data_IF_402679332072
#
_entry.id   IF_402679332072
#
_cell.length_a   1.000
_cell.length_b   1.000
_cell.length_c   1.000
_cell.angle_alpha   90.00
_cell.angle_beta   90.00
_cell.angle_gamma   90.00
#
_symmetry.space_group_name_H-M   'P 1'
#
loop_
_entity.id
_entity.type
_entity.pdbx_description
1 polymer ?
#
# COMPACT_ATOMS: atom_id res chain seq x y z
N UNK A 1 15.75 -13.61 -14.84
CA UNK A 1 15.69 -14.53 -13.71
C UNK A 1 14.76 -14.55 -12.57
N UNK A 2 13.91 -15.25 -12.44
CA UNK A 2 12.73 -15.13 -11.77
C UNK A 2 13.31 -14.90 -10.29
N UNK A 3 12.33 -13.69 -9.73
CA UNK A 3 12.59 -13.71 -8.52
C UNK A 3 11.59 -14.42 -7.33
N UNK A 4 12.06 -15.01 -6.49
CA UNK A 4 11.09 -15.67 -5.45
C UNK A 4 11.07 -15.16 -4.39
N UNK A 5 9.94 -15.42 -3.83
CA UNK A 5 9.44 -14.31 -2.88
C UNK A 5 8.92 -15.54 -1.83
N UNK A 6 8.73 -14.94 -0.25
CA UNK A 6 8.60 -15.25 0.67
C UNK A 6 7.17 -14.28 0.72
N UNK A 7 5.91 -14.72 1.42
CA UNK A 7 5.10 -13.93 2.33
C UNK A 7 4.30 -14.43 3.13
N UNK A 8 4.82 -13.08 4.39
CA UNK A 8 4.89 -13.86 6.19
C UNK A 8 3.66 -12.68 6.38
N UNK A 9 2.37 -13.44 6.68
CA UNK A 9 1.19 -12.85 6.76
C UNK A 9 0.33 -13.22 5.38
N UNK A 10 -0.89 -13.94 5.41
CA UNK A 10 -1.77 -14.14 4.62
C UNK A 10 -3.19 -13.12 4.57
N UNK A 11 -3.36 -12.09 5.54
CA UNK A 11 -3.81 -11.14 5.58
C UNK A 11 -4.31 -10.75 4.10
N UNK A 12 -5.60 -9.39 4.15
CA UNK A 12 -5.83 -9.11 2.87
C UNK A 12 -4.24 -8.56 1.93
N UNK A 13 -3.61 -7.93 2.61
CA UNK A 13 -2.56 -7.41 1.77
C UNK A 13 -1.73 -8.37 1.17
N UNK A 14 -1.53 -9.71 2.44
CA UNK A 14 -0.94 -10.97 1.86
C UNK A 14 -1.62 -11.31 0.48
N UNK A 15 -2.65 -11.91 0.49
CA UNK A 15 -3.34 -12.30 -0.26
C UNK A 15 -3.32 -11.63 -1.64
N UNK A 16 -3.38 -10.14 -1.64
CA UNK A 16 -3.61 -9.52 -2.63
C UNK A 16 -2.24 -9.42 -3.20
N UNK A 17 -1.06 -9.50 -2.85
CA UNK A 17 0.23 -9.38 -2.97
C UNK A 17 0.52 -10.46 -3.86
N UNK A 18 -0.31 -11.91 -3.53
CA UNK A 18 0.05 -13.10 -4.23
C UNK A 18 -0.91 -12.95 -5.33
N UNK A 19 -2.21 -12.53 -5.37
CA UNK A 19 -3.16 -12.27 -6.54
C UNK A 19 -2.03 -11.60 -7.35
N UNK A 20 -2.43 -10.57 -7.34
CA UNK A 20 -1.21 -9.59 -7.75
C UNK A 20 -0.20 -9.78 -8.66
N UNK A 21 0.99 -10.93 -7.98
CA UNK A 21 1.94 -11.91 -8.64
C UNK A 21 1.67 -12.53 -9.50
N UNK A 22 0.12 -13.52 -9.29
CA UNK A 22 -0.33 -14.49 -10.29
C UNK A 22 -0.69 -14.37 -11.87
N UNK A 23 -1.33 -12.92 -11.42
CA UNK A 23 -1.70 -11.96 -12.83
C UNK A 23 -0.92 -10.82 -13.22
N UNK A 24 0.02 -10.35 -12.42
CA UNK A 24 0.42 -9.24 -13.78
C UNK A 24 1.86 -9.07 -13.30
N UNK A 25 2.25 -10.18 -12.73
CA UNK A 25 3.90 -10.07 -12.49
C UNK A 25 4.54 -11.65 -12.75
N UNK A 26 4.69 -11.90 -13.73
CA UNK A 26 5.41 -13.17 -14.15
C UNK A 26 6.46 -13.65 -14.12
N UNK A 27 7.40 -12.36 -13.52
CA UNK A 27 8.83 -12.62 -13.69
C UNK A 27 8.56 -12.82 -11.93
N UNK A 28 7.60 -12.58 -10.98
CA UNK A 28 7.74 -12.94 -9.40
C UNK A 28 7.31 -14.19 -9.09
N UNK A 29 8.21 -15.22 -8.50
CA UNK A 29 7.39 -16.44 -8.33
C UNK A 29 7.39 -16.48 -6.72
N UNK A 30 6.08 -16.95 -5.93
CA UNK A 30 5.46 -16.75 -4.30
C UNK A 30 5.99 -18.49 -4.10
N UNK A 31 7.08 -18.54 -3.10
CA UNK A 31 8.19 -19.83 -3.09
C UNK A 31 7.14 -19.78 -1.61
N UNK A 32 6.74 -19.49 -0.75
CA UNK A 32 6.52 -20.18 0.72
C UNK A 32 5.27 -18.96 0.92
N UNK A 33 4.32 -19.29 1.87
CA UNK A 33 3.42 -18.35 2.58
C UNK A 33 3.73 -18.97 4.32
N UNK A 34 3.86 -18.04 5.07
CA UNK A 34 3.40 -18.40 6.71
C UNK A 34 2.47 -17.44 7.09
N UNK A 35 1.58 -17.91 7.76
CA UNK A 35 0.14 -17.79 8.60
C UNK A 35 -0.03 -18.91 9.59
N UNK A 36 -0.97 -18.43 10.59
CA UNK A 36 -1.25 -19.74 11.37
C UNK A 36 -2.10 -20.34 11.04
N UNK A 37 -3.04 -20.02 10.22
CA UNK A 37 -4.01 -20.54 9.79
C UNK A 37 -3.61 -21.87 9.30
N UNK A 38 -4.59 -22.86 9.36
CA UNK A 38 -4.96 -24.45 8.73
C UNK A 38 -5.10 -23.69 6.74
N UNK A 39 -4.14 -24.74 6.44
CA UNK A 39 -3.62 -25.05 4.88
C UNK A 39 -5.46 -24.67 4.12
N UNK A 40 -6.21 -25.84 4.48
CA UNK A 40 -7.49 -25.57 3.45
C UNK A 40 -7.93 -24.26 4.13
N UNK A 41 -8.25 -23.07 5.51
CA UNK A 41 -8.91 -22.38 5.97
C UNK A 41 -7.51 -21.01 4.35
N UNK A 42 -6.65 -21.23 4.73
CA UNK A 42 -5.86 -20.27 3.38
C UNK A 42 -6.15 -20.87 2.16
N UNK A 43 -6.30 -21.82 1.98
CA UNK A 43 -6.99 -21.82 0.19
C UNK A 43 -8.36 -21.06 -0.13
N UNK A 44 -8.79 -21.55 0.92
CA UNK A 44 -10.60 -20.60 0.99
C UNK A 44 -10.05 -19.53 0.99
N UNK A 45 -9.68 -18.88 2.02
CA UNK A 45 -9.53 -17.30 1.66
C UNK A 45 -8.81 -17.05 0.77
N UNK A 46 -7.72 -17.37 0.09
CA UNK A 46 -7.27 -17.30 -1.54
C UNK A 46 -8.50 -17.28 -2.06
N UNK A 47 -8.92 -18.26 -2.50
CA UNK A 47 -10.33 -18.57 -3.74
C UNK A 47 -11.72 -17.75 -3.42
N UNK A 48 -11.80 -17.15 -2.34
CA UNK A 48 -13.23 -16.44 -2.30
C UNK A 48 -12.88 -15.07 -1.59
N UNK A 49 -13.26 -14.10 -2.00
CA UNK A 49 -12.82 -12.57 -1.52
C UNK A 49 -14.09 -12.15 -1.63
N UNK A 50 -14.87 -11.14 -1.29
CA UNK A 50 -15.94 -10.15 -0.70
C UNK A 50 -15.93 -8.92 -1.71
N UNK A 51 -14.60 -8.37 -1.83
CA UNK A 51 -14.01 -7.39 -2.47
C UNK A 51 -13.86 -7.92 -4.23
N UNK A 52 -12.48 -8.52 -4.00
CA UNK A 52 -11.92 -8.77 -5.60
C UNK A 52 -12.51 -9.96 -6.21
N UNK A 53 -13.95 -10.61 -5.12
CA UNK A 53 -14.16 -11.63 -5.93
C UNK A 53 -13.59 -12.92 -5.91
N UNK A 54 -13.85 -13.95 -6.73
CA UNK A 54 -13.62 -15.81 -6.89
C UNK A 54 -11.91 -15.13 -7.52
N UNK A 55 -10.35 -15.69 -6.85
CA UNK A 55 -9.59 -16.07 -7.69
C UNK A 55 -9.60 -17.19 -9.14
N UNK A 56 -9.29 -16.20 -10.08
CA UNK A 56 -9.06 -17.15 -11.08
C UNK A 56 -8.36 -18.07 -11.51
N UNK A 57 -8.12 -19.44 -11.22
CA UNK A 57 -7.18 -20.19 -11.16
C UNK A 57 -7.87 -21.69 -10.49
N UNK A 58 -6.48 -22.64 -10.45
CA UNK A 58 -6.83 -23.88 -9.73
C UNK A 58 -6.26 -23.88 -8.66
N UNK A 59 -7.08 -24.02 -7.66
CA UNK A 59 -6.57 -23.77 -6.15
C UNK A 59 -6.91 -25.58 -5.51
N UNK A 60 -5.57 -26.00 -5.37
CA UNK A 60 -5.66 -27.59 -4.15
C UNK A 60 -4.84 -27.32 -3.29
N UNK A 61 -4.92 -27.86 -2.01
CA UNK A 61 -4.11 -28.26 -0.59
C UNK A 61 -3.54 -29.90 -0.89
N UNK A 62 -2.29 -29.76 -0.62
CA UNK A 62 -1.57 -30.93 -0.55
C UNK A 62 -0.75 -31.11 0.66
N UNK A 63 -0.90 -31.66 1.86
CA UNK A 63 -0.40 -31.71 3.00
C UNK A 63 -0.22 -30.50 3.57
N UNK A 64 1.07 -29.82 3.57
CA UNK A 64 1.35 -28.28 4.29
C UNK A 64 1.58 -27.95 3.02
N UNK A 65 1.23 -27.93 1.49
CA UNK A 65 1.58 -26.95 0.44
C UNK A 65 0.22 -26.65 0.10
N UNK A 66 0.31 -25.39 -0.73
CA UNK A 66 -0.47 -24.67 -1.53
C UNK A 66 -0.38 -24.79 -2.74
N UNK A 67 -1.02 -25.46 -4.06
CA UNK A 67 -1.44 -25.83 -5.14
C UNK A 67 -1.62 -24.70 -5.76
N UNK A 68 -1.23 -23.95 -6.73
CA UNK A 68 -1.42 -22.82 -7.60
C UNK A 68 -1.26 -22.89 -8.83
N UNK A 69 -2.57 -22.82 -9.55
CA UNK A 69 -1.93 -23.23 -11.12
C UNK A 69 -1.20 -24.18 -11.33
N UNK A 70 -0.50 -25.43 -10.27
CA UNK A 70 -0.02 -26.52 -10.90
C UNK A 70 1.44 -26.19 -10.32
N UNK A 71 1.71 -24.93 -9.66
CA UNK A 71 2.89 -24.84 -8.63
C UNK A 71 2.63 -24.68 -7.33
N UNK A 72 3.69 -25.53 -6.63
CA UNK A 72 3.97 -25.99 -5.15
C UNK A 72 4.15 -24.89 -4.33
N UNK A 73 3.61 -24.36 -3.57
CA UNK A 73 4.13 -23.49 -2.33
C UNK A 73 3.76 -23.58 -1.27
N UNK A 74 5.01 -24.09 -0.67
CA UNK A 74 5.29 -24.27 0.87
C UNK A 74 4.64 -23.39 2.05
N UNK A 75 3.12 -24.39 2.56
CA UNK A 75 2.88 -23.15 3.85
C UNK A 75 3.25 -23.40 5.16
N UNK A 76 3.92 -22.56 6.11
CA UNK A 76 4.24 -22.97 7.12
C UNK A 76 3.14 -22.17 8.20
N UNK A 77 3.54 -22.16 9.89
CA UNK A 77 2.65 -21.78 10.73
C UNK A 77 3.53 -21.63 11.77
N UNK A 78 4.35 -20.58 11.67
CA UNK A 78 5.72 -20.17 12.52
C UNK A 78 5.51 -19.35 12.73
N UNK A 79 5.50 -18.85 14.64
CA UNK A 79 5.36 -17.55 15.62
C UNK A 79 6.63 -16.66 14.99
N UNK A 80 7.69 -17.19 15.15
CA UNK A 80 9.02 -16.58 14.85
C UNK A 80 9.85 -16.41 13.76
N UNK A 81 9.32 -15.41 13.26
CA UNK A 81 10.24 -15.24 11.50
C UNK A 81 11.55 -16.30 11.23
N UNK A 82 12.26 -16.15 12.63
CA UNK A 82 13.63 -16.64 12.55
C UNK A 82 13.67 -18.08 12.27
N UNK A 83 12.50 -18.77 12.85
CA UNK A 83 12.61 -20.21 12.51
C UNK A 83 12.11 -20.17 10.94
N UNK A 84 11.51 -19.64 10.42
CA UNK A 84 10.29 -19.60 8.82
C UNK A 84 11.61 -20.64 7.84
N UNK A 85 12.50 -20.50 7.53
CA UNK A 85 13.80 -21.11 6.83
C UNK A 85 13.22 -20.79 5.15
N UNK A 86 13.29 -19.38 4.98
CA UNK A 86 13.59 -18.63 3.47
C UNK A 86 14.15 -19.24 3.04
N UNK A 87 16.02 -20.28 3.06
CA UNK A 87 16.82 -20.45 2.24
C UNK A 87 16.00 -21.71 1.66
N UNK A 88 15.18 -22.33 2.26
CA UNK A 88 15.02 -23.87 1.64
C UNK A 88 14.09 -24.15 0.98
N UNK A 89 13.26 -23.07 0.71
CA UNK A 89 12.58 -22.91 -0.83
C UNK A 89 13.37 -21.74 -1.65
N UNK A 90 13.88 -21.20 -1.42
CA UNK A 90 14.96 -20.34 -2.23
C UNK A 90 14.67 -19.20 -2.18
N UNK A 91 13.64 -18.14 -1.27
CA UNK A 91 12.92 -17.09 -1.15
C UNK A 91 14.40 -15.61 -1.32
N UNK A 92 14.19 -15.20 -2.16
CA UNK A 92 15.34 -14.21 -2.19
C UNK A 92 14.85 -12.69 -1.77
N UNK A 93 13.66 -12.76 -1.45
CA UNK A 93 12.61 -11.52 -0.71
C UNK A 93 11.23 -12.29 -0.13
N UNK A 94 11.26 -11.36 1.14
CA UNK A 94 10.32 -11.29 1.99
C UNK A 94 9.38 -10.31 2.01
N UNK A 95 8.26 -10.86 1.41
CA UNK A 95 6.78 -9.36 2.09
C UNK A 95 6.33 -9.87 3.34
N UNK A 96 6.98 -8.86 4.34
CA UNK A 96 6.34 -8.74 5.35
C UNK A 96 5.13 -8.30 5.63
N UNK A 97 4.02 -8.97 5.71
CA UNK A 97 2.35 -8.01 5.82
C UNK A 97 1.39 -8.48 6.82
N UNK A 98 2.16 -9.30 8.11
CA UNK A 98 1.75 -9.53 9.21
C UNK A 98 1.31 -8.03 10.27
N UNK A 99 1.50 -7.02 10.03
CA UNK A 99 1.96 -5.43 10.39
C UNK A 99 2.33 -6.06 12.02
N UNK A 100 3.24 -7.26 12.52
CA UNK A 100 3.23 -7.24 14.17
C UNK A 100 5.22 -6.90 13.75
N UNK A 101 6.35 -7.34 12.59
CA UNK A 101 7.16 -6.63 12.47
C UNK A 101 7.49 -5.71 11.86
N UNK A 102 7.61 -4.24 12.48
CA UNK A 102 7.53 -3.35 11.70
C UNK A 102 8.89 -2.43 11.90
N UNK A 103 10.13 -2.83 12.39
CA UNK A 103 10.91 -1.97 12.45
C UNK A 103 12.24 -3.00 12.06
N UNK A 104 13.28 -2.74 11.98
CA UNK A 104 14.59 -3.49 11.77
C UNK A 104 14.96 -4.57 12.67
N UNK A 105 14.64 -4.33 13.97
CA UNK A 105 15.03 -5.94 14.62
C UNK A 105 13.82 -6.82 13.98
N UNK A 106 12.79 -6.32 14.08
CA UNK A 106 11.95 -7.57 13.46
C UNK A 106 12.19 -8.37 12.24
N UNK A 107 12.49 -7.18 11.82
CA UNK A 107 12.45 -7.60 10.01
C UNK A 107 13.92 -8.45 9.64
N UNK A 108 14.23 -8.23 10.24
CA UNK A 108 16.36 -9.07 10.34
C UNK A 108 15.98 -10.64 10.99
N UNK A 109 15.10 -10.93 11.59
CA UNK A 109 14.71 -11.99 11.93
C UNK A 109 14.70 -13.03 10.68
N UNK A 110 13.92 -12.39 9.51
CA UNK A 110 13.38 -12.74 8.20
C UNK A 110 14.83 -12.93 7.55
N UNK A 111 15.91 -12.59 7.07
CA UNK A 111 17.22 -12.49 7.10
C UNK A 111 18.35 -13.82 7.68
N UNK A 112 17.35 -13.79 8.70
CA UNK A 112 18.17 -14.70 9.87
C UNK A 112 17.79 -16.20 9.54
N UNK A 113 16.38 -16.68 8.58
CA UNK A 113 16.06 -17.38 8.07
C UNK A 113 16.51 -17.58 6.72
N UNK A 114 17.02 -17.03 6.30
CA UNK A 114 18.23 -17.19 4.73
C UNK A 114 17.47 -16.32 3.52
N UNK A 115 16.53 -15.12 3.85
CA UNK A 115 16.04 -14.27 3.14
C UNK A 115 16.84 -13.23 2.90
N UNK A 116 17.42 -13.26 1.76
CA UNK A 116 18.43 -11.64 1.32
C UNK A 116 17.60 -10.28 1.58
N UNK A 117 16.34 -10.25 1.41
CA UNK A 117 15.75 -8.89 1.81
C UNK A 117 14.58 -8.84 2.22
N UNK A 118 13.53 -7.74 2.73
CA UNK A 118 12.88 -8.09 3.15
C UNK A 118 12.15 -6.45 2.53
N UNK A 119 10.79 -6.70 2.52
CA UNK A 119 9.81 -5.39 2.52
C UNK A 119 8.91 -5.54 3.42
N UNK A 120 8.81 -4.39 4.30
CA UNK A 120 7.66 -4.31 5.29
C UNK A 120 6.62 -3.67 3.91
N UNK A 121 5.00 -4.08 4.58
CA UNK A 121 3.92 -3.55 3.57
C UNK A 121 3.30 -2.66 4.90
N UNK A 122 3.65 -1.82 5.27
CA UNK A 122 3.17 -0.91 5.85
C UNK A 122 4.67 0.03 6.25
N UNK A 123 4.13 1.46 7.14
CA UNK A 123 4.75 2.46 7.57
C UNK A 123 6.01 1.93 8.56
N UNK A 124 7.20 1.82 8.69
CA UNK A 124 8.26 1.06 9.94
C UNK A 124 8.18 2.19 11.10
N UNK A 125 8.10 1.52 12.01
CA UNK A 125 8.20 2.30 13.44
C UNK A 125 9.56 2.86 13.68
N UNK A 126 11.13 2.45 13.26
CA UNK A 126 11.76 3.28 13.35
C UNK A 126 12.65 4.19 11.97
N UNK A 127 13.62 4.41 11.83
CA UNK A 127 14.20 4.99 11.16
C UNK A 127 14.38 3.88 9.52
N UNK A 128 13.52 2.83 9.28
CA UNK A 128 14.55 1.84 8.21
C UNK A 128 13.69 2.41 7.21
N UNK A 129 14.43 3.05 5.51
CA UNK A 129 14.59 3.10 4.96
C UNK A 129 13.12 3.05 4.35
N UNK A 130 12.10 3.98 3.58
CA UNK A 130 10.87 4.12 3.47
C UNK A 130 10.62 4.72 1.96
N UNK A 131 9.92 3.48 0.88
CA UNK A 131 10.03 3.72 -0.32
C UNK A 131 9.24 4.10 -0.74
N UNK A 132 8.44 4.87 -1.70
CA UNK A 132 7.26 4.66 -2.60
C UNK A 132 7.59 4.91 -4.12
N UNK A 133 7.29 3.76 -4.63
CA UNK A 133 7.13 3.35 -6.23
C UNK A 133 6.92 4.67 -6.88
N UNK A 134 8.15 5.50 -8.05
CA UNK A 134 6.92 6.10 -8.67
C UNK A 134 7.67 7.48 -8.27
N UNK A 135 8.13 7.37 -6.65
CA UNK A 135 8.50 8.97 -6.17
C UNK A 135 9.77 8.86 -5.72
N UNK A 136 10.35 8.14 -4.81
CA UNK A 136 11.68 8.23 -4.28
C UNK A 136 12.53 6.69 -4.56
N UNK A 137 12.04 6.03 -5.39
CA UNK A 137 12.42 4.17 -5.44
C UNK A 137 13.80 4.37 -6.11
N UNK A 138 14.23 5.10 -6.70
CA UNK A 138 15.45 5.46 -7.82
C UNK A 138 16.77 5.69 -6.44
N UNK A 139 16.11 6.74 -5.16
CA UNK A 139 16.64 6.60 -4.44
C UNK A 139 17.58 5.23 -3.44
N UNK A 140 16.82 4.23 -3.98
CA UNK A 140 17.25 2.54 -3.14
C UNK A 140 18.87 2.56 -3.24
N UNK A 141 19.33 2.10 -2.10
CA UNK A 141 20.80 2.27 -2.88
C UNK A 141 21.21 0.63 -2.10
N UNK A 142 20.51 -0.57 -2.47
CA UNK A 142 20.97 -1.71 -1.87
C UNK A 142 20.42 -2.05 -0.27
N UNK A 143 19.89 -1.20 0.30
CA UNK A 143 19.27 -1.63 1.65
C UNK A 143 18.46 -3.19 1.98
N UNK A 144 19.00 -3.65 2.95
CA UNK A 144 18.59 -5.19 2.77
C UNK A 144 16.71 -5.30 3.72
N UNK A 145 16.69 -4.12 4.43
CA UNK A 145 15.12 -4.17 4.46
C UNK A 145 14.82 -2.63 4.47
N UNK A 146 13.39 -2.89 3.66
CA UNK A 146 13.03 -1.69 3.50
C UNK A 146 11.19 -1.33 3.82
N UNK A 147 11.06 -0.86 3.88
CA UNK A 147 9.30 -0.14 3.93
C UNK A 147 8.57 0.53 2.65
N UNK A 148 7.59 -0.42 2.32
CA UNK A 148 6.67 0.22 1.47
C UNK A 148 5.98 1.50 1.75
N UNK A 149 5.50 2.03 2.67
CA UNK A 149 4.88 3.06 3.40
C UNK A 149 3.42 2.74 3.51
N UNK A 150 2.86 3.30 3.83
CA UNK A 150 1.05 3.06 3.93
C UNK A 150 0.53 3.46 2.45
N UNK A 151 -0.64 2.81 2.31
CA UNK A 151 -1.45 2.61 0.89
C UNK A 151 -1.72 4.17 0.99
N UNK A 152 -2.29 5.07 1.73
CA UNK A 152 -2.30 6.65 1.75
C UNK A 152 -0.91 7.23 1.58
N UNK A 153 0.47 7.25 2.54
CA UNK A 153 1.04 7.25 1.39
C UNK A 153 1.66 7.11 0.24
N UNK A 154 1.43 6.23 -0.63
CA UNK A 154 1.49 5.77 -2.04
C UNK A 154 0.42 6.73 -2.78
N UNK A 155 -0.88 6.94 -2.38
CA UNK A 155 -1.63 8.28 -3.23
C UNK A 155 -0.85 9.18 -3.03
N UNK A 156 -0.44 9.94 -1.44
CA UNK A 156 -0.04 11.36 -1.35
C UNK A 156 0.68 11.63 -1.92
N UNK A 157 1.89 10.85 -1.95
CA UNK A 157 3.07 10.81 -2.34
C UNK A 157 3.58 11.78 -3.65
N UNK A 158 2.69 11.04 -4.65
CA UNK A 158 2.59 11.16 -5.78
C UNK A 158 2.13 12.76 -6.46
N UNK A 159 0.85 12.95 -5.91
CA UNK A 159 0.70 14.11 -6.04
C UNK A 159 0.89 15.62 -5.23
N UNK A 160 1.26 15.11 -4.04
CA UNK A 160 2.25 16.10 -3.37
C UNK A 160 3.68 16.35 -4.28
N UNK A 161 4.22 15.46 -4.96
CA UNK A 161 5.32 15.64 -5.65
C UNK A 161 4.98 16.89 -6.57
N UNK A 162 4.05 16.31 -7.49
CA UNK A 162 3.87 17.22 -8.66
C UNK A 162 3.59 18.61 -8.46
N UNK A 163 2.85 18.80 -7.09
CA UNK A 163 2.87 19.90 -6.79
C UNK A 163 3.68 20.93 -6.22
N UNK A 164 4.92 20.26 -5.55
CA UNK A 164 5.78 20.42 -4.74
C UNK A 164 7.35 21.39 -5.85
N UNK A 165 6.91 19.87 -6.96
CA UNK A 165 8.18 20.43 -7.92
C UNK A 165 7.94 21.49 -8.95
N UNK A 166 6.46 21.34 -9.41
CA UNK A 166 5.83 22.98 -10.03
C UNK A 166 5.84 24.06 -9.29
N UNK A 167 5.42 23.86 -8.28
CA UNK A 167 5.15 25.64 -7.41
C UNK A 167 5.68 25.38 -6.36
N UNK A 168 6.28 23.99 -5.77
CA UNK A 168 6.48 24.50 -4.23
C UNK A 168 5.31 24.57 -3.15
N UNK A 169 5.36 23.55 -2.04
CA UNK A 169 4.13 23.49 -1.33
C UNK A 169 4.74 24.72 0.25
N UNK A 170 4.33 25.44 0.41
CA UNK A 170 4.33 25.84 1.86
C UNK A 170 4.00 25.26 3.08
N UNK A 171 2.62 24.62 3.08
CA UNK A 171 2.22 23.86 3.83
C UNK A 171 0.76 23.30 3.78
N UNK A 172 0.17 22.29 4.31
CA UNK A 172 -1.18 21.41 3.89
C UNK A 172 -1.21 20.47 4.70
N UNK A 173 -3.09 20.58 4.65
CA UNK A 173 -3.57 19.59 5.36
C UNK A 173 -4.15 18.27 4.48
N UNK A 174 -3.85 16.46 4.85
CA UNK A 174 -4.42 15.79 4.58
C UNK A 174 -5.65 15.57 5.26
N UNK A 175 -6.57 14.49 4.40
CA UNK A 175 -7.77 14.08 5.02
C UNK A 175 -7.93 12.97 3.81
N UNK A 176 -7.57 11.90 4.80
CA UNK A 176 -8.58 10.99 3.64
C UNK A 176 -9.82 10.24 4.38
N UNK A 177 -10.54 10.20 3.44
CA UNK A 177 -11.86 9.37 3.96
C UNK A 177 -11.50 7.90 3.13
N UNK A 178 -11.32 7.13 4.35
CA UNK A 178 -10.79 5.66 4.44
C UNK A 178 -11.50 4.44 4.31
N UNK A 179 -11.64 3.68 3.16
CA UNK A 179 -12.36 2.60 3.42
C UNK A 179 -12.33 1.42 4.90
N UNK A 180 -12.90 0.68 5.33
CA UNK A 180 -12.55 -0.01 6.54
C UNK A 180 -11.97 -1.34 6.29
N UNK A 181 -10.66 -1.54 7.21
CA UNK A 181 -9.73 -2.14 7.44
C UNK A 181 -10.07 -3.29 8.02
N UNK A 182 -9.52 -4.26 8.30
CA UNK A 182 -9.17 -4.92 9.61
C UNK A 182 -9.07 -4.76 10.89
N UNK A 183 -8.58 -3.79 10.99
CA UNK A 183 -8.55 -2.98 12.44
C UNK A 183 -9.65 -2.42 12.95
N UNK A 184 -11.13 -2.13 11.94
CA UNK A 184 -12.15 -1.25 12.34
C UNK A 184 -13.02 -2.87 12.87
N UNK A 185 -13.84 -2.57 14.14
CA UNK A 185 -14.83 -3.19 14.70
C UNK A 185 -16.00 -3.25 13.75
N UNK A 186 -17.03 -4.43 13.41
CA UNK A 186 -17.85 -5.00 13.32
C UNK A 186 -19.00 -3.60 13.78
N UNK A 187 -19.13 -4.38 14.82
CA UNK A 187 -20.03 -3.73 16.65
C UNK A 187 -18.92 -3.19 17.79
N UNK A 188 -19.58 -2.34 18.37
CA UNK A 188 -18.85 -1.82 19.50
C UNK A 188 -18.33 -2.80 20.46
N UNK A 189 -17.01 -2.50 20.24
CA UNK A 189 -16.27 -3.38 21.36
C UNK A 189 -14.44 -2.73 22.30
N UNK A 190 -13.79 -3.48 22.98
CA UNK A 190 -13.37 -2.30 23.49
C UNK A 190 -11.72 -2.33 22.88
N UNK A 191 -11.05 -0.50 22.86
CA UNK A 191 -10.11 -0.68 22.16
C UNK A 191 -9.54 0.54 23.35
N UNK A 192 -7.93 -0.17 23.34
CA UNK A 192 -7.18 0.56 24.66
C UNK A 192 -6.42 1.57 23.78
N UNK A 193 -6.26 1.77 23.04
CA UNK A 193 -5.68 2.78 22.62
C UNK A 193 -5.86 4.33 22.05
N UNK A 194 -6.88 3.53 21.24
CA UNK A 194 -8.26 4.86 20.42
C UNK A 194 -9.59 4.60 20.53
N UNK A 195 -10.29 4.89 21.63
CA UNK A 195 -11.81 4.77 21.63
C UNK A 195 -12.70 4.72 21.05
N UNK A 196 -12.44 5.79 19.78
CA UNK A 196 -13.14 5.91 18.60
C UNK A 196 -12.84 4.34 17.75
N UNK A 197 -11.63 4.13 17.47
CA UNK A 197 -11.54 2.79 16.78
C UNK A 197 -12.10 2.04 17.34
N UNK A 198 -12.98 1.69 18.54
CA UNK A 198 -13.68 0.63 19.40
C UNK A 198 -15.05 0.58 18.85
N UNK A 199 -15.65 1.89 18.00
CA UNK A 199 -17.55 1.83 17.71
C UNK A 199 -16.97 0.88 16.21
N UNK A 200 -18.29 0.54 16.21
CA UNK A 200 -18.86 -0.55 14.90
C UNK A 200 -18.64 0.48 13.68
N UNK A 201 -18.06 0.44 12.55
CA UNK A 201 -17.45 1.03 11.51
C UNK A 201 -18.99 0.94 10.39
N UNK A 202 -20.08 -0.32 10.31
CA UNK A 202 -21.26 -0.23 9.97
C UNK A 202 -21.96 1.03 9.37
N UNK A 203 -22.44 1.73 10.47
CA UNK A 203 -22.96 2.92 10.62
C UNK A 203 -22.79 4.63 11.12
N UNK A 204 -21.08 4.17 10.90
CA UNK A 204 -20.55 5.37 11.64
C UNK A 204 -19.19 5.51 10.91
N UNK A 205 -18.71 7.05 10.48
CA UNK A 205 -18.32 7.75 10.12
C UNK A 205 -17.38 7.91 11.68
N UNK A 206 -15.86 7.47 11.39
CA UNK A 206 -14.48 7.53 12.18
C UNK A 206 -13.47 8.23 12.52
N UNK A 207 -13.64 9.33 13.15
CA UNK A 207 -12.40 9.70 13.14
C UNK A 207 -10.85 9.28 13.74
N UNK A 208 -9.86 9.25 13.13
CA UNK A 208 -8.89 8.66 13.38
C UNK A 208 -6.95 9.36 13.23
N UNK A 209 -6.57 8.89 13.69
CA UNK A 209 -5.13 9.66 13.40
C UNK A 209 -4.52 8.47 12.24
N UNK A 210 -3.46 9.70 11.50
CA UNK A 210 -2.79 8.88 10.32
C UNK A 210 -1.18 9.41 10.55
N UNK A 211 -0.55 8.70 10.36
CA UNK A 211 1.25 8.76 10.19
C UNK A 211 1.05 9.43 8.63
N UNK A 212 0.30 8.86 8.06
CA UNK A 212 0.10 8.97 6.51
C UNK A 212 1.32 10.76 5.56
N UNK A 213 0.63 11.69 5.87
CA UNK A 213 1.00 12.66 5.59
C UNK A 213 2.35 13.50 6.57
N UNK A 214 2.67 12.65 7.61
CA UNK A 214 4.22 13.16 7.97
C UNK A 214 5.08 12.25 7.02
N UNK A 215 4.35 10.78 6.67
CA UNK A 215 5.65 9.70 6.16
C UNK A 215 5.86 10.43 4.85
N UNK A 216 5.21 11.71 4.37
CA UNK A 216 5.93 11.91 3.10
C UNK A 216 7.00 12.75 3.32
N UNK A 217 7.09 13.17 4.17
CA UNK A 217 8.21 14.07 4.47
C UNK A 217 9.68 13.14 4.52
N UNK A 218 9.37 11.89 4.90
CA UNK A 218 10.69 11.04 5.15
C UNK A 218 10.90 10.69 3.49
N UNK A 219 9.84 10.44 2.75
CA UNK A 219 9.54 10.05 0.98
C UNK A 219 10.33 11.59 0.30
N UNK A 220 9.95 12.54 0.66
CA UNK A 220 10.18 13.64 0.03
C UNK A 220 10.50 14.69 1.01
N UNK A 221 12.04 14.91 1.38
CA UNK A 221 12.14 15.65 2.21
C UNK A 221 11.88 17.12 2.20
N UNK A 222 11.77 17.88 1.51
CA UNK A 222 11.50 18.98 1.28
C UNK A 222 10.22 19.58 1.53
N UNK A 223 9.47 18.30 2.16
CA UNK A 223 7.75 18.22 2.27
C UNK A 223 8.22 17.75 3.83
N UNK A 224 9.32 17.79 4.67
CA UNK A 224 9.30 17.48 6.28
C UNK A 224 8.70 18.79 6.85
N UNK A 225 7.99 18.21 7.35
CA UNK A 225 7.31 19.24 8.59
C UNK A 225 6.29 20.26 8.28
N UNK A 226 5.93 20.01 6.59
CA UNK A 226 4.85 20.77 5.78
C UNK A 226 3.47 20.14 5.92
N UNK A 227 3.62 18.98 5.58
CA UNK A 227 2.32 18.33 5.63
C UNK A 227 1.99 17.79 7.30
N UNK A 228 0.65 17.57 7.43
CA UNK A 228 -0.15 16.55 8.39
C UNK A 228 -1.73 16.53 7.85
N UNK A 229 -2.16 15.38 8.66
CA UNK A 229 -3.78 15.26 8.27
C UNK A 229 -3.95 14.00 9.65
N UNK A 230 -5.36 13.65 8.93
CA UNK A 230 -6.14 12.98 9.62
C UNK A 230 -6.87 11.33 9.04
N UNK A 231 -7.83 10.47 9.51
CA UNK A 231 -8.42 9.94 8.72
C UNK A 231 -9.68 9.87 8.73
N UNK A 232 -10.63 10.25 8.00
CA UNK A 232 -12.33 9.47 8.37
C UNK A 232 -12.48 7.96 7.97
N UNK A 233 -12.45 7.08 9.15
CA UNK A 233 -12.98 5.68 8.27
C UNK A 233 -14.57 5.60 8.21
N UNK A 234 -14.69 4.85 7.00
CA UNK A 234 -16.07 4.83 6.44
C UNK A 234 -16.64 3.98 6.22
N UNK A 235 -18.36 3.48 5.94
CA UNK A 235 -18.79 1.57 6.10
C UNK A 235 -18.89 1.26 4.26
N UNK A 236 -17.42 1.87 3.66
CA UNK A 236 -16.73 0.89 2.21
C UNK A 236 -16.31 -0.08 2.52
N UNK A 237 -15.82 -0.94 2.20
CA UNK A 237 -15.24 -2.03 1.91
C UNK A 237 -14.03 -1.94 1.47
N UNK A 238 -14.04 -1.21 0.42
CA UNK A 238 -12.22 -0.88 -0.87
C UNK A 238 -12.18 0.15 -1.20
N UNK A 239 -11.92 0.93 -1.16
CA UNK A 239 -11.08 2.54 -2.13
C UNK A 239 -11.49 3.44 -1.18
N UNK A 240 -10.25 3.87 -1.31
CA UNK A 240 -10.25 5.72 -0.37
C UNK A 240 -9.80 6.46 -1.18
N UNK A 241 -9.95 7.65 -0.65
CA UNK A 241 -9.70 9.11 -1.58
C UNK A 241 -8.79 10.11 -0.48
N UNK A 242 -8.03 10.55 -1.25
CA UNK A 242 -7.38 11.70 -0.54
C UNK A 242 -7.63 13.36 -0.70
N UNK A 243 -7.93 13.78 0.17
CA UNK A 243 -8.18 15.50 -0.20
C UNK A 243 -7.18 16.14 0.89
N UNK A 244 -6.30 16.47 -0.43
CA UNK A 244 -5.16 17.27 0.33
C UNK A 244 -5.40 18.92 -0.30
N UNK A 245 -5.09 19.68 0.91
CA UNK A 245 -5.78 21.07 0.74
C UNK A 245 -4.00 21.83 1.23
N UNK A 246 -3.73 22.61 0.31
CA UNK A 246 -1.55 23.49 0.53
C UNK A 246 -2.26 24.30 -0.03
N UNK A 247 -1.30 25.44 0.46
CA UNK A 247 -0.74 26.92 0.14
C UNK A 247 0.56 26.77 -0.89
N UNK A 248 0.95 26.93 -1.79
CA UNK A 248 1.35 26.72 -2.78
C UNK A 248 3.09 28.03 -2.70
N UNK A 249 3.69 27.83 -2.94
CA UNK A 249 4.76 29.08 -3.04
C UNK A 249 4.91 29.82 -3.98
N UNK A 250 4.05 29.35 -5.42
CA UNK A 250 4.04 30.17 -6.79
C UNK A 250 2.58 30.15 -7.29
N UNK A 251 1.78 30.97 -7.59
CA UNK A 251 0.92 31.07 -7.88
C UNK A 251 0.46 30.04 -9.03
N UNK A 252 -0.90 29.09 -9.23
CA UNK A 252 -0.99 28.39 -10.44
C UNK A 252 -2.29 28.68 -10.54
N UNK A 253 -3.05 28.64 -11.76
CA UNK A 253 -4.43 28.00 -11.95
C UNK A 253 -4.79 27.11 -11.85
N UNK A 254 -6.01 26.42 -11.53
CA UNK A 254 -6.25 24.65 -11.32
C UNK A 254 -6.13 24.19 -12.77
N UNK A 255 -6.50 24.79 -14.10
CA UNK A 255 -6.34 24.26 -15.11
C UNK A 255 -4.45 23.77 -15.07
N UNK A 256 -3.92 24.32 -14.93
CA UNK A 256 -2.02 24.40 -15.13
C UNK A 256 -2.07 22.90 -14.04
N UNK A 257 -2.89 22.74 -12.40
CA UNK A 257 -2.55 21.72 -11.40
C UNK A 257 -2.94 20.83 -12.81
N UNK A 258 -4.05 20.47 -13.20
CA UNK A 258 -4.68 19.53 -13.93
C UNK A 258 -3.82 19.46 -15.09
N UNK A 259 -3.53 19.83 -15.72
CA UNK A 259 -2.87 19.56 -16.97
C UNK A 259 -1.35 19.03 -16.63
N UNK A 260 -0.44 19.60 -15.39
CA UNK A 260 0.35 19.11 -14.66
C UNK A 260 0.12 17.64 -14.24
N UNK A 261 -0.95 17.44 -13.70
CA UNK A 261 -0.94 16.08 -12.66
C UNK A 261 -1.07 14.72 -14.18
N UNK A 262 -2.20 15.43 -15.34
CA UNK A 262 -2.03 14.14 -16.72
C UNK A 262 -0.98 14.18 -17.35
N UNK A 263 0.33 15.49 -17.33
CA UNK A 263 1.22 15.41 -18.11
C UNK A 263 2.02 14.13 -17.12
N UNK A 264 2.50 14.61 -15.65
CA UNK A 264 3.00 13.50 -14.61
C UNK A 264 2.13 11.73 -14.96
N UNK A 265 0.88 11.98 -14.90
CA UNK A 265 0.33 10.72 -15.22
C UNK A 265 0.24 9.77 -16.84
N UNK A 266 0.82 10.56 -17.66
CA UNK A 266 0.97 10.10 -19.16
C UNK A 266 2.37 9.64 -19.45
N UNK A 267 3.29 10.28 -18.16
CA UNK A 267 4.84 10.85 -18.54
C UNK A 267 5.68 9.57 -17.02
N UNK A 268 6.08 10.67 -16.69
CA UNK A 268 7.47 10.41 -15.76
C UNK A 268 6.67 9.52 -14.44
N UNK A 269 5.58 9.33 -14.49
CA UNK A 269 4.57 9.11 -13.13
C UNK A 269 3.50 7.65 -13.51
N UNK A 270 3.59 6.96 -15.04
CA UNK A 270 2.97 6.21 -15.60
C UNK A 270 2.71 5.20 -15.20
N UNK A 271 1.72 4.47 -14.51
CA UNK A 271 1.46 3.42 -14.33
C UNK A 271 1.40 3.52 -12.12
N UNK A 272 1.60 4.94 -11.93
CA UNK A 272 1.74 5.33 -10.54
C UNK A 272 0.89 6.04 -10.29
N UNK A 273 0.07 7.39 -10.84
CA UNK A 273 -0.18 8.49 -11.40
C UNK A 273 -1.13 7.98 -12.19
N UNK A 274 -2.58 7.90 -12.23
CA UNK A 274 -3.43 8.01 -12.89
C UNK A 274 -4.39 9.02 -12.53
N UNK A 275 -5.01 9.59 -14.17
CA UNK A 275 -5.84 10.86 -14.07
C UNK A 275 -7.22 10.72 -14.98
N UNK A 276 -8.13 11.30 -13.91
CA UNK A 276 -9.74 11.24 -14.53
C UNK A 276 -10.50 12.46 -14.64
N UNK A 277 -11.17 12.85 -15.32
CA UNK A 277 -11.66 14.16 -15.31
C UNK A 277 -13.63 13.29 -15.25
N UNK A 278 -13.67 12.32 -15.65
CA UNK A 278 -14.87 12.00 -15.07
C UNK A 278 -15.67 12.26 -13.60
N UNK A 279 -16.99 11.62 -14.13
CA UNK A 279 -18.35 11.70 -12.69
C UNK A 279 -17.72 10.43 -11.81
N UNK A 280 -17.07 10.47 -11.26
CA UNK A 280 -16.50 8.84 -10.58
C UNK A 280 -16.87 8.74 -9.34
N UNK A 281 -17.02 7.75 -8.48
CA UNK A 281 -17.42 7.28 -7.47
C UNK A 281 -16.26 5.49 -6.84
N UNK A 282 -16.24 6.26 -5.49
CA UNK A 282 -15.17 4.91 -5.28
C UNK A 282 -15.40 3.56 -5.73
N UNK A 283 -16.14 2.79 -6.11
CA UNK A 283 -16.03 1.77 -6.47
C UNK A 283 -16.13 1.80 -7.72
N UNK A 284 -15.18 2.78 -8.78
CA UNK A 284 -15.17 3.10 -10.67
C UNK A 284 -13.49 2.33 -10.04
N UNK A 285 -12.79 2.51 -8.80
CA UNK A 285 -11.48 2.16 -8.86
C UNK A 285 -11.18 0.58 -8.06
N UNK A 286 -12.23 -0.07 -7.89
CA UNK A 286 -11.75 -1.31 -7.52
C UNK A 286 -10.90 -1.93 -8.27
N UNK A 287 -9.87 -2.98 -7.92
CA UNK A 287 -8.44 -3.16 -8.63
C UNK A 287 -7.97 -2.44 -9.70
N UNK A 288 -8.05 -0.84 -9.40
CA UNK A 288 -7.17 0.03 -10.04
C UNK A 288 -5.58 -0.20 -9.05
N UNK A 289 -4.57 -0.42 -10.42
CA UNK A 289 -3.25 -0.36 -10.21
C UNK A 289 -2.55 0.79 -9.91
N UNK A 290 -3.20 1.56 -10.23
CA UNK A 290 -2.11 2.99 -9.81
C UNK A 290 -2.63 3.46 -8.19
N UNK A 291 -1.61 3.89 -7.96
CA UNK A 291 -1.74 4.05 -6.40
C UNK A 291 -2.38 5.59 -6.10
N UNK A 292 -2.27 6.07 -6.80
CA UNK A 292 -2.86 7.85 -7.20
C UNK A 292 -3.58 7.82 -8.19
N UNK A 293 -4.94 8.04 -8.55
CA UNK A 293 -5.64 8.56 -9.39
C UNK A 293 -5.99 9.83 -9.15
N UNK A 294 -5.81 10.94 -9.52
CA UNK A 294 -6.07 12.06 -9.57
C UNK A 294 -7.23 12.85 -10.38
N UNK A 295 -8.08 13.38 -9.38
CA UNK A 295 -9.72 13.33 -9.96
C UNK A 295 -9.73 15.11 -10.36
N UNK A 296 -9.37 15.47 -11.57
CA UNK A 296 -9.78 16.71 -11.77
C UNK A 296 -10.78 17.55 -11.70
N UNK A 297 -12.07 16.91 -11.56
CA UNK A 297 -13.57 17.31 -11.42
C UNK A 297 -13.73 17.68 -10.03
N UNK A 298 -13.14 16.75 -9.15
CA UNK A 298 -13.36 17.00 -7.93
C UNK A 298 -12.68 18.58 -6.75
N UNK A 299 -11.49 19.07 -7.58
CA UNK A 299 -10.30 19.81 -7.02
C UNK A 299 -11.07 21.31 -6.72
N UNK A 300 -10.54 22.17 -5.87
CA UNK A 300 -10.80 23.50 -5.97
C UNK A 300 -10.22 24.23 -5.71
N UNK A 301 -10.02 25.32 -6.25
CA UNK A 301 -8.55 26.30 -5.94
C UNK A 301 -9.72 27.36 -5.63
N UNK A 302 -9.31 27.96 -4.04
CA UNK A 302 -10.28 29.09 -3.77
C UNK A 302 -9.08 30.72 -4.09
N UNK A 303 -7.99 30.51 -4.18
CA UNK A 303 -7.41 31.77 -5.09
C UNK A 303 -6.35 30.78 -5.86
N UNK A 304 -4.82 31.57 -6.08
CA UNK A 304 -3.71 31.16 -7.52
C UNK A 304 -2.94 30.38 -6.16
N UNK A 305 -3.17 30.45 -5.12
CA UNK A 305 -2.09 29.70 -3.78
C UNK A 305 -2.65 28.72 -3.45
N UNK A 306 -4.15 28.66 -3.16
CA UNK A 306 -4.73 27.82 -1.76
C UNK A 306 -5.79 27.12 -2.75
N UNK A 307 -4.99 25.65 -2.74
CA UNK A 307 -5.55 25.08 -3.59
C UNK A 307 -6.17 23.31 -3.00
N UNK A 308 -7.29 22.48 -3.44
CA UNK A 308 -7.65 21.54 -2.59
C UNK A 308 -7.31 20.26 -4.02
N UNK A 309 -6.93 19.37 -3.85
CA UNK A 309 -6.68 18.32 -4.86
C UNK A 309 -6.92 16.78 -4.27
N UNK A 310 -8.30 16.29 -5.27
CA UNK A 310 -8.53 15.12 -4.62
C UNK A 310 -7.91 13.66 -5.70
N UNK A 311 -7.69 13.09 -4.79
CA UNK A 311 -6.68 11.47 -5.53
C UNK A 311 -7.36 10.51 -5.03
N UNK A 312 -7.86 9.20 -6.00
CA UNK A 312 -8.63 7.69 -5.65
C UNK A 312 -7.62 7.10 -5.25
N UNK A 313 -7.40 6.12 -4.44
CA UNK A 313 -6.89 4.57 -4.39
C UNK A 313 -7.44 3.49 -4.18
N UNK A 314 -7.55 2.26 -4.76
CA UNK A 314 -7.57 1.12 -4.06
C UNK A 314 -6.62 0.85 -2.86
N UNK A 315 -7.37 1.03 -2.02
CA UNK A 315 -6.27 0.91 -0.51
C UNK A 315 -5.46 -0.41 -0.69
N UNK A 316 -5.62 -1.55 -1.37
CA UNK A 316 -5.29 -3.13 -1.05
C UNK A 316 -4.82 -3.26 -2.26
N UNK A 317 -5.54 -3.42 -3.75
CA UNK A 317 -4.80 -3.87 -4.99
C UNK A 317 -3.64 -2.87 -5.21
N UNK A 318 -3.98 -1.70 -5.91
CA UNK A 318 -2.54 -0.97 -6.01
C UNK A 318 -1.52 -0.83 -4.83
N UNK A 319 -1.75 -0.83 -3.97
CA UNK A 319 -1.08 -0.54 -2.93
C UNK A 319 0.21 -1.98 -3.27
N UNK A 320 -0.89 -3.54 -3.04
CA UNK A 320 -0.11 -4.62 -3.34
C UNK A 320 0.43 -4.41 -4.95
N UNK A 321 0.35 -3.93 -5.97
CA UNK A 321 0.94 -3.71 -6.89
C UNK A 321 2.26 -2.68 -7.02
N UNK A 322 2.67 -1.80 -5.98
CA UNK A 322 3.28 -1.19 -5.93
C UNK A 322 4.85 -2.14 -4.82
N UNK A 323 4.09 -2.65 -3.93
CA UNK A 323 4.93 -3.42 -2.62
C UNK A 323 5.85 -4.29 -4.32
N UNK A 324 4.75 -5.13 -5.53
CA UNK A 324 5.38 -6.13 -6.12
C UNK A 324 7.20 -5.65 -7.29
N UNK A 325 5.96 -4.37 -7.36
CA UNK A 325 7.50 -3.30 -8.30
C UNK A 325 8.13 -2.65 -7.74
N UNK A 326 8.24 -2.31 -6.50
CA UNK A 326 9.25 -2.43 -5.09
C UNK A 326 10.60 -3.45 -4.81
N UNK A 327 9.67 -5.08 -5.28
CA UNK A 327 10.06 -6.06 -4.96
C UNK A 327 11.77 -6.28 -6.53
N UNK A 328 10.81 -5.90 -7.67
CA UNK A 328 11.97 -5.58 -8.52
C UNK A 328 12.64 -5.00 -8.58
N UNK A 329 12.21 -3.51 -7.81
CA UNK A 329 13.63 -2.39 -7.32
C UNK A 329 14.58 -3.07 -6.68
N UNK A 330 14.22 -3.66 -5.59
CA UNK A 330 15.34 -4.15 -4.87
C UNK A 330 15.90 -5.85 -5.05
N UNK A 331 15.58 -6.31 -6.15
CA UNK A 331 16.12 -7.81 -6.56
C UNK A 331 17.48 -7.56 -7.45
N UNK A 332 17.38 -6.07 -8.03
CA UNK A 332 18.45 -5.93 -8.75
C UNK A 332 19.83 -5.74 -7.71
#
# INVERSE_FOLDING_TARGET
MTIKVGINGFGRIGRMVFRAAIKDFPDIEIVGINDLLEPDYLAYMLKYDSVHGRFKGDIAVDGNDLIVNGKKIRLTAVKDPAELNWGAVGADIVVESTGLFLDKAGAEAHLKAGAKKVIMSAPSKDDTPMFVYGVNHSKYAGEAIISNASCTTNCLAPVAKVLNDNWGIKRGLMTTVHAATATQKTVDGPSKKDWRGGRGILENIIPSSTGAAKAVGKVIPELNKKLTGMAFRVPTSDVSVVDLTVELSKEASYEEICAAMQAASEGAMKGVLGYTNEKVVATDFRGESCTSVFDADAGIALDGTFVKVVAWYDNEWGYSCKVLEMVRVIAK
#
